data_IF_612859551786
#
_entry.id   IF_612859551786
#
_cell.length_a   1.000
_cell.length_b   1.000
_cell.length_c   1.000
_cell.angle_alpha   90.00
_cell.angle_beta   90.00
_cell.angle_gamma   90.00
#
_symmetry.space_group_name_H-M   'P 1'
#
loop_
_entity.id
_entity.type
_entity.pdbx_description
1 polymer ?
#
# COMPACT_ATOMS: atom_id res chain seq x y z
N UNK A 1 0.56 14.44 1.58
CA UNK A 1 1.21 13.29 1.41
C UNK A 1 1.14 13.04 -0.14
N UNK A 2 2.06 12.04 -0.43
CA UNK A 2 2.20 11.32 -1.87
C UNK A 2 0.73 10.18 -2.32
N UNK A 3 -0.13 10.58 -1.50
CA UNK A 3 -1.14 9.51 -1.71
C UNK A 3 -2.12 9.69 -2.72
N UNK A 4 -1.55 10.96 -3.54
CA UNK A 4 -2.11 10.72 -5.10
C UNK A 4 -1.28 10.40 -5.99
N UNK A 5 -0.22 9.13 -6.01
CA UNK A 5 0.69 8.29 -6.44
C UNK A 5 0.54 6.72 -6.89
N UNK A 6 -0.99 5.71 -5.52
CA UNK A 6 -1.02 4.94 -5.53
C UNK A 6 -2.06 4.99 -6.99
N UNK A 7 -2.03 3.87 -7.50
CA UNK A 7 -3.18 3.18 -8.54
C UNK A 7 -4.77 3.16 -8.11
N UNK A 8 -5.40 3.15 -8.39
CA UNK A 8 -7.15 3.27 -8.25
C UNK A 8 -7.29 1.80 -7.56
N UNK A 9 -7.16 1.20 -8.17
CA UNK A 9 -6.61 -0.70 -7.75
C UNK A 9 -6.76 -0.39 -6.22
N UNK A 10 -5.49 0.13 -5.92
CA UNK A 10 -4.73 0.27 -4.44
C UNK A 10 -5.77 1.55 -3.58
N UNK A 11 -5.76 2.45 -4.25
CA UNK A 11 -6.92 3.25 -3.84
C UNK A 11 -8.06 2.73 -3.25
N UNK A 12 -9.00 2.19 -3.95
CA UNK A 12 -10.15 1.37 -3.72
C UNK A 12 -9.77 0.05 -2.68
N UNK A 13 -8.84 -0.54 -3.04
CA UNK A 13 -9.00 -1.74 -1.52
C UNK A 13 -8.36 -0.91 -0.12
N UNK A 14 -7.69 0.18 0.04
CA UNK A 14 -7.63 0.99 0.90
C UNK A 14 -9.03 1.34 1.58
N UNK A 15 -9.08 1.94 0.92
CA UNK A 15 -10.73 2.99 0.98
C UNK A 15 -11.84 1.73 1.40
N UNK A 16 -11.49 0.28 1.65
CA UNK A 16 -12.47 -0.34 1.57
C UNK A 16 -12.36 -1.45 2.73
N UNK A 17 -10.87 -1.70 2.72
CA UNK A 17 -10.52 -2.20 3.89
C UNK A 17 -9.48 -1.80 5.09
N UNK A 18 -8.52 -0.49 5.32
CA UNK A 18 -8.21 0.15 5.40
C UNK A 18 -8.65 1.56 5.86
N UNK A 19 -9.66 2.24 6.03
CA UNK A 19 -10.18 3.04 5.47
C UNK A 19 -9.98 3.64 7.20
N UNK A 20 -9.85 2.90 7.66
CA UNK A 20 -9.34 3.77 9.60
C UNK A 20 -8.16 3.59 10.00
N UNK A 21 -7.03 3.29 9.14
CA UNK A 21 -5.89 3.08 9.31
C UNK A 21 -5.37 4.69 8.52
N UNK A 22 -3.88 5.33 9.76
CA UNK A 22 -3.29 6.39 8.83
C UNK A 22 -2.36 5.93 7.83
N UNK A 23 -1.99 6.47 6.58
CA UNK A 23 -0.95 5.53 5.86
C UNK A 23 -0.16 6.82 6.34
N UNK A 24 1.05 6.18 6.33
CA UNK A 24 2.30 6.69 7.07
C UNK A 24 3.24 6.87 5.95
N UNK A 25 3.81 6.36 4.95
CA UNK A 25 4.76 6.17 3.77
C UNK A 25 3.90 5.15 2.93
N UNK A 26 4.24 5.43 1.36
CA UNK A 26 3.96 4.90 0.23
C UNK A 26 5.34 4.71 -0.73
N UNK A 27 5.59 3.57 -1.44
CA UNK A 27 6.84 3.37 -1.68
C UNK A 27 6.49 3.20 -2.72
N UNK A 28 6.74 2.85 -4.09
CA UNK A 28 6.89 2.34 -5.72
C UNK A 28 8.12 1.12 -5.73
N UNK A 29 7.73 -0.12 -5.95
CA UNK A 29 8.96 -1.00 -5.59
C UNK A 29 9.47 -1.39 -7.12
N UNK A 30 9.82 -1.65 -7.43
CA UNK A 30 10.69 -2.32 -9.05
C UNK A 30 11.75 -3.90 -8.36
N UNK A 31 10.82 -4.75 -8.40
CA UNK A 31 11.49 -5.60 -7.71
C UNK A 31 11.66 -6.63 -8.84
N UNK A 32 12.94 -7.20 -8.88
CA UNK A 32 13.43 -8.31 -10.33
C UNK A 32 12.94 -10.03 -9.56
N UNK A 33 12.30 -10.01 -8.65
CA UNK A 33 11.91 -10.95 -8.15
C UNK A 33 10.22 -11.11 -7.88
N UNK A 34 9.82 -10.00 -7.86
CA UNK A 34 7.53 -9.66 -7.78
C UNK A 34 7.32 -9.14 -8.61
N UNK A 35 8.14 -8.43 -9.55
CA UNK A 35 7.65 -7.06 -10.45
C UNK A 35 7.62 -5.99 -9.77
N UNK A 36 6.68 -5.11 -10.26
CA UNK A 36 6.40 -3.98 -9.65
C UNK A 36 5.06 -4.10 -8.55
N UNK A 37 5.33 -3.34 -7.47
CA UNK A 37 4.38 -3.01 -7.03
C UNK A 37 4.72 -1.97 -5.82
N UNK A 38 3.40 -1.68 -5.01
CA UNK A 38 3.46 -0.81 -4.09
C UNK A 38 3.53 -1.07 -2.78
N UNK A 39 4.21 -0.78 -1.93
CA UNK A 39 4.66 -0.68 -0.43
C UNK A 39 3.99 0.37 0.37
N UNK A 40 2.74 0.02 1.37
CA UNK A 40 2.35 1.00 2.09
C UNK A 40 2.02 0.56 3.48
N UNK A 41 2.89 1.63 4.18
CA UNK A 41 2.97 1.33 5.50
C UNK A 41 1.78 2.27 6.33
N UNK A 42 1.07 1.13 7.00
CA UNK A 42 -0.09 1.93 8.02
C UNK A 42 0.76 2.25 9.39
N UNK A 43 0.23 3.69 10.10
CA UNK A 43 0.46 3.59 11.44
C UNK A 43 -0.68 2.67 12.25
N UNK A 44 0.21 1.60 13.60
CA UNK A 44 -0.67 1.14 14.31
C UNK A 44 0.00 1.33 15.81
N UNK A 45 -0.47 0.91 16.73
CA UNK A 45 -0.24 0.77 18.21
C UNK A 45 0.82 -0.11 18.17
N UNK A 46 2.17 0.69 18.51
CA UNK A 46 3.59 -0.06 18.34
C UNK A 46 4.34 -0.04 16.81
N UNK A 47 4.55 -1.22 16.51
CA UNK A 47 5.24 -1.21 15.30
C UNK A 47 4.28 -0.95 14.55
N UNK A 48 4.66 0.21 12.87
CA UNK A 48 4.22 -0.03 11.98
C UNK A 48 3.93 -1.09 11.30
N UNK A 49 2.61 -1.49 10.38
CA UNK A 49 2.74 -2.55 9.50
C UNK A 49 2.47 -2.02 8.03
N UNK A 50 3.22 -3.13 6.82
CA UNK A 50 3.39 -2.70 6.13
C UNK A 50 2.37 -4.01 5.11
N UNK A 51 1.76 -3.37 3.86
CA UNK A 51 0.87 -3.93 3.04
C UNK A 51 1.72 -3.97 1.67
N UNK A 52 2.15 -4.42 0.91
CA UNK A 52 2.28 -4.97 -0.51
C UNK A 52 1.29 -5.05 -1.73
N UNK A 53 0.79 -4.37 -2.06
CA UNK A 53 -0.12 -4.16 -3.43
C UNK A 53 0.43 -3.82 -4.70
N UNK A 54 -0.68 -5.04 -5.70
CA UNK A 54 -0.29 -4.91 -7.06
C UNK A 54 -1.54 -3.49 -7.44
N UNK A 55 -0.92 -3.00 -8.37
CA UNK A 55 -1.68 -1.81 -9.30
C UNK A 55 -3.43 -2.16 -9.30
N UNK A 56 -3.32 -3.22 -9.24
CA UNK A 56 -5.15 -3.57 -9.31
C UNK A 56 -5.68 -3.87 -7.74
N UNK A 57 -4.68 -3.39 -7.07
CA UNK A 57 -4.81 -3.92 -5.34
C UNK A 57 -5.29 -4.98 -4.96
N UNK A 58 -4.27 -6.03 -6.01
CA UNK A 58 -4.25 -7.52 -5.09
C UNK A 58 -3.03 -6.99 -3.85
N UNK A 59 -3.39 -8.00 -2.87
CA UNK A 59 -2.37 -8.08 -1.73
C UNK A 59 -1.24 -9.31 -2.02
N UNK A 60 -0.15 -8.93 -1.99
CA UNK A 60 0.77 -10.18 -2.42
C UNK A 60 1.84 -10.46 -0.84
N UNK A 61 1.60 -9.68 0.59
CA UNK A 61 2.12 -10.31 1.37
C UNK A 61 1.31 -11.01 2.21
#
# INVERSE_FOLDING_TARGET
MKNEELPEGVKKLISERYRNNKITEVERVDSAKKGVFYDVEFKQKGKNKDVEFREDGTVIN
#
